data_IF_387429993831
#
_entry.id   IF_387429993831
#
_cell.length_a   1.000
_cell.length_b   1.000
_cell.length_c   1.000
_cell.angle_alpha   90.00
_cell.angle_beta   90.00
_cell.angle_gamma   90.00
#
_symmetry.space_group_name_H-M   'P 1'
#
loop_
_entity.id
_entity.type
_entity.pdbx_description
1 polymer ?
#
# COMPACT_ATOMS: atom_id res chain seq x y z
N UNK A 1 -18.51 -8.97 -4.74
CA UNK A 1 -18.12 -8.15 -3.40
C UNK A 1 -17.28 -9.39 -2.49
N UNK A 2 -16.04 -8.58 -2.23
CA UNK A 2 -15.17 -9.28 -1.47
C UNK A 2 -15.43 -8.72 -0.19
N UNK A 3 -15.35 -10.57 0.32
CA UNK A 3 -15.76 -10.33 2.12
C UNK A 3 -14.59 -10.39 3.05
N UNK A 4 -14.49 -9.66 3.67
CA UNK A 4 -13.14 -10.05 4.77
C UNK A 4 -12.26 -11.53 5.33
N UNK A 5 -13.69 -12.20 5.35
CA UNK A 5 -13.50 -13.56 5.70
C UNK A 5 -12.51 -14.58 4.59
N UNK A 6 -12.62 -13.84 2.85
CA UNK A 6 -12.02 -14.46 2.35
C UNK A 6 -10.32 -13.86 1.31
N UNK A 7 -10.07 -12.95 2.55
CA UNK A 7 -8.75 -12.18 2.56
C UNK A 7 -7.99 -13.00 3.32
N UNK A 8 -6.72 -13.58 2.57
CA UNK A 8 -5.90 -14.53 3.54
C UNK A 8 -5.16 -13.68 4.46
N UNK A 9 -5.43 -14.32 5.96
CA UNK A 9 -4.41 -13.66 6.75
C UNK A 9 -2.92 -13.97 6.69
N UNK A 10 -2.39 -15.02 5.90
CA UNK A 10 -0.61 -15.19 5.60
C UNK A 10 -0.52 -14.13 4.70
N UNK A 11 0.98 -13.19 4.50
CA UNK A 11 1.42 -12.19 3.89
C UNK A 11 1.60 -12.98 2.84
N UNK A 12 2.23 -13.97 2.71
CA UNK A 12 2.78 -14.12 1.35
C UNK A 12 1.38 -14.71 0.54
N UNK A 13 0.04 -15.86 0.81
CA UNK A 13 -0.95 -15.99 0.73
C UNK A 13 -1.77 -14.96 -0.01
N UNK A 14 -1.93 -13.57 1.19
CA UNK A 14 -2.42 -12.46 0.69
C UNK A 14 -1.50 -11.90 -0.49
N UNK A 15 -0.39 -11.65 -0.57
CA UNK A 15 0.30 -11.42 -2.10
C UNK A 15 0.01 -11.75 -3.20
N UNK A 16 -0.32 -12.92 -2.88
CA UNK A 16 -0.82 -14.14 -4.62
C UNK A 16 -2.44 -13.28 -4.49
N UNK A 17 -2.92 -13.63 -3.40
CA UNK A 17 -4.28 -13.44 -3.53
C UNK A 17 -4.99 -11.97 -4.32
N UNK A 18 -4.25 -10.87 -3.68
CA UNK A 18 -4.34 -9.61 -4.37
C UNK A 18 -3.66 -9.58 -5.53
N UNK A 19 -2.36 -10.19 -6.09
CA UNK A 19 -1.97 -10.02 -7.73
C UNK A 19 -2.87 -10.89 -8.44
N UNK A 20 -3.61 -11.64 -7.99
CA UNK A 20 -5.44 -12.29 -8.73
C UNK A 20 -6.27 -11.82 -8.81
N UNK A 21 -6.70 -10.95 -7.87
CA UNK A 21 -7.91 -10.11 -7.69
C UNK A 21 -7.30 -9.05 -8.57
N UNK A 22 -6.24 -8.29 -8.78
CA UNK A 22 -5.40 -7.05 -9.32
C UNK A 22 -6.24 -7.84 -10.93
N UNK A 23 -5.15 -8.44 -11.11
CA UNK A 23 -5.73 -9.46 -12.63
C UNK A 23 -6.78 -9.39 -13.09
N UNK A 24 -7.66 -10.08 -12.49
CA UNK A 24 -8.92 -9.98 -12.72
C UNK A 24 -9.54 -8.62 -13.25
N UNK A 25 -8.94 -7.62 -12.86
CA UNK A 25 -9.75 -6.81 -12.91
C UNK A 25 -8.49 -5.69 -14.19
N UNK A 26 -8.04 -6.17 -14.46
CA UNK A 26 -6.92 -5.56 -15.54
C UNK A 26 -6.07 -5.10 -15.00
N UNK A 27 -5.72 -5.50 -13.84
CA UNK A 27 -4.51 -4.52 -12.98
C UNK A 27 -3.45 -5.19 -12.61
N UNK A 28 -2.35 -4.30 -12.32
CA UNK A 28 -1.03 -5.32 -11.42
C UNK A 28 -0.76 -4.31 -10.69
N UNK A 29 -0.08 -5.05 -9.36
CA UNK A 29 0.97 -4.18 -8.48
C UNK A 29 2.13 -3.29 -9.33
N UNK A 30 2.65 -3.77 -10.44
CA UNK A 30 3.67 -2.98 -10.83
C UNK A 30 3.29 -1.83 -11.75
N UNK A 31 1.83 -2.56 -12.76
CA UNK A 31 0.85 -0.79 -12.98
C UNK A 31 0.78 -0.31 -12.11
N UNK A 32 -0.11 -0.49 -11.20
CA UNK A 32 -0.58 0.56 -10.27
C UNK A 32 0.67 1.18 -9.04
N UNK A 33 1.90 0.34 -9.06
CA UNK A 33 3.01 1.43 -9.45
C UNK A 33 3.44 2.59 -9.68
N UNK A 34 3.43 2.24 -10.89
CA UNK A 34 3.82 3.04 -12.40
C UNK A 34 2.57 4.53 -12.56
N UNK A 35 1.38 3.57 -12.21
CA UNK A 35 0.89 4.83 -12.06
C UNK A 35 0.72 6.37 -11.03
N UNK A 36 1.43 5.93 -10.35
CA UNK A 36 1.99 6.32 -8.69
C UNK A 36 3.33 7.08 -9.15
N UNK A 37 4.04 6.70 -10.12
CA UNK A 37 5.17 7.03 -10.18
C UNK A 37 6.33 6.64 -9.37
N UNK A 38 5.96 5.76 -8.65
CA UNK A 38 6.36 4.66 -7.77
C UNK A 38 7.74 3.78 -8.71
N UNK A 39 8.51 3.04 -7.65
CA UNK A 39 9.25 2.00 -8.31
C UNK A 39 8.42 0.68 -7.95
N UNK A 40 8.35 -0.05 -9.10
CA UNK A 40 7.48 -1.54 -8.76
C UNK A 40 7.92 -2.50 -7.50
N UNK A 41 9.06 -2.34 -7.15
CA UNK A 41 9.25 -2.98 -5.99
C UNK A 41 8.77 -2.47 -4.51
N UNK A 42 8.24 -1.41 -4.70
CA UNK A 42 7.75 -0.94 -3.51
C UNK A 42 6.24 -0.88 -3.50
N UNK A 43 5.28 -1.56 -4.02
CA UNK A 43 4.58 -2.24 -4.31
C UNK A 43 4.13 -3.91 -2.99
N UNK A 44 5.26 -4.38 -3.58
CA UNK A 44 5.54 -5.78 -3.26
C UNK A 44 6.04 -5.40 -1.75
N UNK A 45 7.15 -4.43 -0.96
CA UNK A 45 7.39 -4.01 -0.20
C UNK A 45 5.97 -3.82 0.98
N UNK A 46 5.29 -3.39 0.38
CA UNK A 46 3.60 -2.96 1.02
C UNK A 46 2.70 -3.97 1.49
N UNK A 47 3.04 -5.12 1.05
CA UNK A 47 2.34 -6.41 1.46
C UNK A 47 2.99 -7.10 2.54
N UNK A 48 4.54 -6.88 2.83
CA UNK A 48 5.09 -7.29 3.64
C UNK A 48 5.22 -6.12 4.93
N UNK A 49 5.38 -5.08 4.45
CA UNK A 49 5.88 -3.74 5.83
C UNK A 49 4.85 -2.88 5.48
N UNK A 50 4.13 -1.99 6.73
CA UNK A 50 3.07 -1.08 6.86
C UNK A 50 3.69 -0.21 5.83
N UNK A 51 2.99 0.71 4.69
CA UNK A 51 3.31 1.45 3.88
C UNK A 51 1.64 1.93 3.53
N UNK A 52 1.64 2.97 4.15
CA UNK A 52 0.02 3.24 4.14
C UNK A 52 -0.51 3.84 2.68
N UNK A 53 0.29 4.71 2.00
CA UNK A 53 -0.17 5.21 0.67
C UNK A 53 -0.40 4.09 -0.31
N UNK A 54 0.62 3.14 -0.25
CA UNK A 54 0.55 1.94 -1.26
C UNK A 54 -1.07 1.36 -0.65
N UNK A 55 -0.91 0.54 0.94
CA UNK A 55 -1.75 -0.11 0.96
C UNK A 55 -3.18 0.49 0.37
N UNK A 56 -3.21 1.60 0.95
CA UNK A 56 -4.60 2.50 0.04
C UNK A 56 -4.84 2.16 -1.14
N UNK A 57 -3.59 2.66 -2.18
CA UNK A 57 -3.99 2.49 -3.67
C UNK A 57 -4.30 0.97 -4.08
N UNK A 58 -4.00 -0.19 -3.20
CA UNK A 58 -4.04 -1.80 -3.05
C UNK A 58 -5.65 -1.70 -2.74
N UNK A 59 -6.14 -1.06 -1.99
CA UNK A 59 -7.21 -1.36 -1.42
C UNK A 59 -8.68 -0.58 -1.81
N UNK A 60 -8.26 0.62 -2.81
CA UNK A 60 -8.93 1.13 -3.39
C UNK A 60 -9.23 0.44 -4.98
N UNK A 61 -7.89 0.20 -5.35
CA UNK A 61 -8.49 -0.77 -6.90
C UNK A 61 -9.23 -2.24 -6.54
N UNK A 62 -8.77 -2.38 -5.27
CA UNK A 62 -10.23 -3.54 -4.78
C UNK A 62 -11.06 -2.96 -4.57
N UNK A 63 -11.62 -2.51 -3.97
CA UNK A 63 -12.94 -1.72 -3.62
C UNK A 63 -12.93 -1.93 -2.20
N UNK A 64 -12.39 -2.30 -1.25
CA UNK A 64 -12.37 -2.71 -0.03
C UNK A 64 -11.67 -1.55 0.83
N UNK A 65 -11.69 -2.25 2.14
CA UNK A 65 -11.08 -0.74 3.02
C UNK A 65 -9.53 -1.58 3.65
N UNK A 66 -8.43 -0.77 3.78
CA UNK A 66 -7.58 -0.95 4.25
C UNK A 66 -6.95 -1.80 5.06
N UNK A 67 -7.92 -1.30 6.31
CA UNK A 67 -8.25 -2.22 7.52
C UNK A 67 -8.55 -3.75 7.67
N UNK A 68 -9.52 -3.80 6.25
CA UNK A 68 -10.07 -5.04 5.90
C UNK A 68 -8.80 -6.07 5.02
N UNK A 69 -7.73 -5.38 4.52
CA UNK A 69 -6.80 -6.12 3.61
C UNK A 69 -5.92 -6.13 4.44
N UNK A 70 -5.32 -5.46 6.00
CA UNK A 70 -4.43 -5.48 6.56
C UNK A 70 -4.70 -5.64 8.18
N UNK A 71 -5.78 -6.13 8.36
CA UNK A 71 -6.16 -6.44 9.99
C UNK A 71 -5.37 -6.35 10.46
N UNK A 72 -3.99 -6.97 10.78
CA UNK A 72 -3.02 -7.03 11.52
C UNK A 72 -2.02 -5.35 11.96
N UNK A 73 -2.60 -4.62 10.92
CA UNK A 73 -2.30 -2.89 11.44
C UNK A 73 -2.46 -1.83 11.52
N UNK A 74 -3.87 -2.82 12.74
CA UNK A 74 -5.17 -1.80 13.34
C UNK A 74 -5.16 -2.66 14.60
N UNK A 75 -5.27 -1.90 15.44
CA UNK A 75 -5.78 -1.84 17.31
C UNK A 75 -7.28 -2.64 16.79
N UNK A 76 -7.41 -2.97 17.69
CA UNK A 76 -9.23 -3.42 18.33
C UNK A 76 -9.94 -2.20 18.14
N UNK A 77 -9.65 -1.51 18.50
CA UNK A 77 -10.43 0.15 18.01
C UNK A 77 -10.79 0.60 16.61
N UNK A 78 -9.99 0.49 16.23
CA UNK A 78 -9.51 0.36 14.47
C UNK A 78 -8.45 1.39 14.26
N UNK A 79 -7.66 2.06 15.17
CA UNK A 79 -6.32 3.00 14.59
C UNK A 79 -5.11 1.81 14.43
N UNK A 80 -4.77 2.66 13.74
CA UNK A 80 -3.34 2.19 12.84
C UNK A 80 -2.47 1.98 13.78
N UNK A 81 -1.63 0.53 14.23
CA UNK A 81 -0.68 0.34 15.53
C UNK A 81 0.78 1.05 14.83
N UNK A 82 0.91 1.37 13.24
CA UNK A 82 2.32 1.88 12.56
C UNK A 82 2.36 3.37 11.95
N UNK A 83 2.79 4.31 13.23
CA UNK A 83 2.36 6.02 12.91
C UNK A 83 2.60 5.68 11.47
N UNK A 84 2.39 6.55 10.36
CA UNK A 84 2.13 7.16 9.30
C UNK A 84 2.85 8.68 10.15
N UNK A 85 4.26 8.53 8.68
CA UNK A 85 4.65 10.13 8.68
C UNK A 85 3.78 10.64 8.74
N UNK A 86 2.79 11.85 9.16
CA UNK A 86 1.91 13.22 8.97
C UNK A 86 2.87 14.08 8.29
N UNK A 87 2.12 14.37 6.97
CA UNK A 87 2.45 15.68 6.38
C UNK A 87 2.81 17.10 6.97
N UNK A 88 2.36 17.29 8.36
CA UNK A 88 2.41 18.57 9.82
C UNK A 88 3.72 18.39 9.77
N UNK A 89 4.66 17.18 9.85
CA UNK A 89 6.13 18.15 10.54
C UNK A 89 7.46 17.31 9.32
N UNK A 90 6.55 18.10 8.41
CA UNK A 90 7.96 17.98 6.70
C UNK A 90 8.54 19.51 6.53
N UNK A 91 9.33 19.89 7.25
CA UNK A 91 10.21 21.09 6.49
C UNK A 91 10.10 21.53 4.99
N UNK A 92 10.02 22.45 3.81
CA UNK A 92 10.09 22.40 2.54
C UNK A 92 11.20 22.59 2.00
N UNK A 93 12.68 22.20 2.74
CA UNK A 93 13.90 22.48 2.14
C UNK A 93 14.40 21.04 1.93
N UNK A 94 14.00 20.44 2.46
CA UNK A 94 14.83 18.94 1.80
C UNK A 94 14.92 18.28 0.29
N UNK A 95 14.71 19.50 -1.08
CA UNK A 95 14.93 19.00 -1.78
C UNK A 95 15.49 20.25 -3.19
N UNK A 96 16.03 21.16 -3.19
CA UNK A 96 16.84 22.28 -4.15
C UNK A 96 18.67 21.96 -4.64
N UNK A 97 19.09 21.20 -3.58
CA UNK A 97 20.63 20.93 -3.63
C UNK A 97 21.57 19.86 -4.32
N UNK A 98 20.40 19.04 -5.26
CA UNK A 98 21.30 17.91 -5.90
C UNK A 98 21.56 17.93 -7.19
N UNK A 99 20.86 18.86 -8.05
CA UNK A 99 21.19 19.19 -9.74
C UNK A 99 21.83 20.30 -10.23
N UNK A 100 22.47 20.71 -9.78
CA UNK A 100 23.10 21.83 -10.11
C UNK A 100 24.54 22.07 -10.44
N UNK A 101 25.30 21.14 -10.39
CA UNK A 101 26.55 21.26 -10.85
C UNK A 101 27.56 20.28 -11.03
N UNK A 102 27.46 19.65 -12.22
CA UNK A 102 28.73 19.21 -12.93
C UNK A 102 28.62 19.15 -14.78
#
# INVERSE_FOLDING_TARGET
MIKPKDIPTSPHERQLWVSMQLKLRGKTLAGLARDNGWGKTTMYFAMRSPSYPQEQVIADALGIAVRDLFPERYDAIGNRIHPTRSKADGDPESNVEGLAAA
#
